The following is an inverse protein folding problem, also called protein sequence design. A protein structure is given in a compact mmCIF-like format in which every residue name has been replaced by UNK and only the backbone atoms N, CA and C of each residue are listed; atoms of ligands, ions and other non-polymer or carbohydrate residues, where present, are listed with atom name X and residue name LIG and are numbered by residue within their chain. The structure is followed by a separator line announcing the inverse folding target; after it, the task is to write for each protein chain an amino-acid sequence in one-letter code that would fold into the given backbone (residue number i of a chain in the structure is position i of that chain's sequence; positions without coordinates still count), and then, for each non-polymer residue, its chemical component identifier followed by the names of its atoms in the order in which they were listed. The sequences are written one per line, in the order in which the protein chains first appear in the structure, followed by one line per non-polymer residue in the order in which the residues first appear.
data_IF_260431244866
#
_entry.id   IF_260431244866
#
_cell.length_a   1.000
_cell.length_b   1.000
_cell.length_c   1.000
_cell.angle_alpha   90.00
_cell.angle_beta   90.00
_cell.angle_gamma   90.00
#
_symmetry.space_group_name_H-M   'P 1'
#
loop_
_entity.id
_entity.type
_entity.pdbx_description
1 polymer ?
#
# COMPACT_ATOMS: atom_id res chain seq x y z
N UNK A 1 7.72 5.20 -4.36
CA UNK A 1 6.61 4.55 -3.86
C UNK A 1 6.63 4.91 -2.18
N UNK A 2 5.02 5.46 -1.62
CA UNK A 2 5.09 5.79 -0.23
C UNK A 2 4.02 4.76 0.46
N UNK A 3 3.93 4.33 1.31
CA UNK A 3 3.02 3.20 1.90
C UNK A 3 3.08 3.74 3.42
N UNK A 4 1.85 3.49 3.83
CA UNK A 4 1.50 3.65 5.33
C UNK A 4 0.61 2.14 5.46
N UNK A 5 1.49 1.53 6.33
CA UNK A 5 1.43 -0.26 6.91
C UNK A 5 1.14 -0.04 8.66
N UNK A 6 -0.56 -0.38 8.45
CA UNK A 6 -1.01 -0.32 9.43
C UNK A 6 -1.86 -1.74 10.28
N UNK A 7 -1.11 -2.47 11.52
CA UNK A 7 -1.29 -3.49 12.23
C UNK A 7 -2.73 -3.85 12.08
N UNK A 8 -3.58 -4.16 11.92
CA UNK A 8 -4.98 -4.57 12.43
C UNK A 8 -5.57 -6.13 11.87
N UNK A 9 -6.52 -5.89 13.45
CA UNK A 9 -7.25 -7.03 13.45
C UNK A 9 -8.40 -7.21 12.45
N UNK A 10 -8.91 -6.10 11.97
CA UNK A 10 -9.50 -6.44 10.93
C UNK A 10 -9.86 -5.22 9.96
N UNK A 11 -9.70 -5.31 8.81
CA UNK A 11 -10.08 -4.03 8.32
C UNK A 11 -11.03 -4.27 6.88
N UNK A 12 -11.56 -3.30 6.18
CA UNK A 12 -12.52 -3.33 4.82
C UNK A 12 -12.90 -2.39 4.09
N UNK A 13 -12.91 -2.51 3.02
CA UNK A 13 -13.06 -1.20 2.08
C UNK A 13 -14.74 -1.85 1.76
N UNK A 14 -15.75 -0.47 1.93
CA UNK A 14 -17.00 -0.23 1.23
C UNK A 14 -17.03 0.73 0.13
N UNK A 15 -17.29 -0.06 -1.06
CA UNK A 15 -17.84 1.07 -2.33
C UNK A 15 -19.41 1.10 -2.52
N UNK A 16 -20.47 2.21 -2.38
CA UNK A 16 -21.75 2.41 -2.79
C UNK A 16 -22.45 1.32 -2.26
N UNK A 17 -22.19 0.75 -0.95
CA UNK A 17 -22.49 0.17 0.23
C UNK A 17 -21.97 -1.58 0.28
N UNK A 18 -21.42 -1.70 -0.91
CA UNK A 18 -21.18 -3.31 -0.98
C UNK A 18 -19.86 -3.50 -0.19
N UNK A 19 -19.77 -4.31 0.52
CA UNK A 19 -17.86 -4.44 0.99
C UNK A 19 -17.39 -5.13 0.01
N UNK A 20 -16.37 -4.61 -0.57
CA UNK A 20 -14.88 -5.16 -1.86
C UNK A 20 -14.38 -5.74 -1.76
N UNK A 21 -13.51 -5.78 -0.77
CA UNK A 21 -12.45 -6.37 0.09
C UNK A 21 -12.48 -6.23 1.72
N UNK A 22 -12.34 -7.42 2.28
CA UNK A 22 -12.16 -7.13 4.07
C UNK A 22 -11.08 -8.19 4.45
N UNK A 23 -10.22 -7.68 5.37
CA UNK A 23 -9.51 -8.92 5.95
C UNK A 23 -10.08 -9.18 7.73
N UNK A 24 -9.95 -10.39 8.51
CA UNK A 24 -9.89 -10.74 9.33
C UNK A 24 -8.95 -11.78 10.55
N UNK A 25 -8.42 -10.75 11.33
CA UNK A 25 -7.14 -12.10 11.89
C UNK A 25 -6.61 -11.27 13.37
N UNK A 26 -7.67 -11.67 13.96
CA UNK A 26 -7.79 -11.30 15.42
C UNK A 26 -7.07 -12.23 16.47
N UNK A 27 -5.79 -12.58 15.72
CA UNK A 27 -4.85 -13.78 16.66
C UNK A 27 -3.46 -13.24 16.00
N UNK A 28 -3.55 -13.37 14.92
CA UNK A 28 -1.53 -12.88 14.43
C UNK A 28 -1.93 -11.15 14.06
N UNK A 29 -3.06 -10.31 13.69
CA UNK A 29 -3.06 -9.50 13.14
C UNK A 29 -2.90 -9.94 11.42
N UNK A 30 -3.24 -8.71 10.64
CA UNK A 30 -3.10 -8.51 9.48
C UNK A 30 -2.18 -7.09 9.01
N UNK A 31 -2.11 -6.88 7.49
CA UNK A 31 -1.97 -5.53 7.41
C UNK A 31 -2.64 -4.56 6.47
N UNK A 32 -3.26 -3.47 6.77
CA UNK A 32 -4.08 -2.43 6.29
C UNK A 32 -2.57 -1.96 5.32
N UNK A 33 -2.56 -2.15 4.23
CA UNK A 33 -1.62 -1.14 3.61
C UNK A 33 -2.30 -0.03 2.31
N UNK A 34 -2.03 1.09 2.96
CA UNK A 34 -2.50 2.45 1.68
C UNK A 34 -1.23 2.89 1.19
N UNK A 35 -1.44 2.59 0.01
CA UNK A 35 -0.12 2.49 -1.09
C UNK A 35 -0.16 3.98 -1.68
N UNK A 36 0.65 5.06 -2.16
CA UNK A 36 0.47 6.16 -2.85
C UNK A 36 1.81 6.14 -4.37
N UNK A 37 1.81 6.31 -4.99
CA UNK A 37 2.28 6.44 -6.33
C UNK A 37 2.80 7.88 -6.70
N UNK A 38 3.79 8.04 -6.49
CA UNK A 38 4.53 9.62 -7.40
C UNK A 38 4.72 9.78 -8.51
N UNK A 39 4.94 10.78 -9.28
CA UNK A 39 5.26 11.40 -10.43
C UNK A 39 6.30 10.50 -10.67
N UNK A 40 7.17 10.86 -9.97
CA UNK A 40 8.48 10.55 -10.43
C UNK A 40 8.67 9.04 -10.24
N UNK A 41 7.83 8.01 -9.53
CA UNK A 41 8.19 6.60 -9.61
C UNK A 41 7.44 6.14 -11.14
N UNK A 42 6.64 6.95 -11.72
CA UNK A 42 5.94 6.81 -13.72
C UNK A 42 6.91 7.33 -14.41
N UNK A 43 7.35 8.26 -14.04
CA UNK A 43 8.34 9.00 -15.12
C UNK A 43 9.90 8.29 -14.85
N UNK A 44 10.19 8.51 -13.89
CA UNK A 44 11.81 7.65 -13.54
C UNK A 44 12.16 6.49 -14.47
N UNK A 45 10.63 5.50 -14.57
CA UNK A 45 10.54 4.28 -15.45
C UNK A 45 10.69 4.37 -16.70
N UNK A 46 10.70 5.52 -17.52
CA UNK A 46 10.36 5.92 -18.79
C UNK A 46 11.74 6.33 -19.28
N UNK A 47 12.78 7.18 -18.87
CA UNK A 47 13.77 7.43 -19.24
C UNK A 47 15.37 7.35 -18.38
N UNK A 48 14.87 6.67 -16.98
CA UNK A 48 16.15 6.50 -16.44
C UNK A 48 17.27 5.32 -16.81
N UNK A 49 18.07 5.85 -17.21
CA UNK A 49 19.29 4.15 -17.12
C UNK A 49 19.44 4.15 -15.86
N UNK A 50 20.92 3.00 -15.54
CA UNK A 50 20.76 2.45 -14.10
C UNK A 50 21.69 3.43 -13.42
N UNK A 51 22.07 4.22 -13.89
CA UNK A 51 22.60 5.71 -13.53
C UNK A 51 22.22 6.41 -12.24
N UNK A 52 20.68 6.94 -12.33
CA UNK A 52 19.86 7.20 -12.05
C UNK A 52 18.90 7.16 -10.30
N UNK A 53 19.27 5.92 -10.11
CA UNK A 53 18.61 4.99 -9.29
C UNK A 53 17.55 3.64 -9.62
N UNK A 54 16.76 3.41 -8.40
CA UNK A 54 16.04 1.86 -8.94
C UNK A 54 14.99 2.10 -9.71
N UNK A 55 15.22 0.84 -10.67
CA UNK A 55 13.64 1.00 -11.38
C UNK A 55 12.54 0.89 -10.66
N UNK A 56 11.53 1.37 -11.57
CA UNK A 56 10.15 1.40 -11.14
C UNK A 56 9.52 -0.29 -10.78
N UNK A 57 10.06 -1.23 -11.33
CA UNK A 57 10.30 -2.79 -11.28
C UNK A 57 10.90 -2.85 -9.79
N UNK A 58 12.35 -2.58 -9.50
CA UNK A 58 12.63 -2.57 -8.64
C UNK A 58 12.29 -1.94 -7.49
N UNK A 59 11.69 -0.64 -7.74
CA UNK A 59 10.80 -0.23 -6.42
C UNK A 59 9.40 -0.41 -5.77
N UNK A 60 8.53 -1.56 -6.67
CA UNK A 60 7.40 -2.38 -6.78
C UNK A 60 7.91 -3.60 -5.75
N UNK A 61 9.13 -4.29 -6.56
CA UNK A 61 9.57 -5.56 -5.49
C UNK A 61 10.20 -4.86 -4.09
N UNK A 62 10.59 -3.90 -4.08
CA UNK A 62 11.72 -3.23 -2.50
C UNK A 62 10.10 -2.87 -1.78
N UNK A 63 8.73 -2.32 -2.66
CA UNK A 63 7.50 -2.20 -1.62
C UNK A 63 6.97 -3.58 -1.46
N UNK A 64 6.60 -4.48 -2.06
CA UNK A 64 5.74 -5.60 -1.77
C UNK A 64 6.99 -6.67 -0.85
N UNK A 65 7.98 -6.62 -1.04
CA UNK A 65 8.47 -6.74 0.11
C UNK A 65 9.13 -6.51 1.10
N UNK A 66 8.53 -5.21 1.81
CA UNK A 66 8.41 -4.17 2.93
C UNK A 66 7.38 -4.80 3.57
N UNK A 67 6.12 -5.13 2.22
CA UNK A 67 5.06 -5.30 2.95
C UNK A 67 4.65 -6.71 3.57
N UNK A 68 5.82 -7.54 2.90
CA UNK A 68 5.67 -8.71 3.40
C UNK A 68 6.64 -9.11 4.47
N UNK A 69 7.82 -8.94 4.35
CA UNK A 69 8.69 -9.15 5.50
C UNK A 69 8.80 -7.98 6.78
N UNK A 70 8.25 -7.08 7.11
CA UNK A 70 8.45 -6.61 8.01
C UNK A 70 8.37 -7.08 9.04
N UNK A 71 8.48 -6.98 10.75
CA UNK A 71 7.96 -8.03 11.37
C UNK A 71 7.19 -6.85 12.50
N UNK A 72 6.11 -6.51 11.78
CA UNK A 72 5.32 -5.56 13.02
C UNK A 72 3.84 -6.44 13.21
N UNK A 73 3.67 -7.95 12.82
CA UNK A 73 2.19 -8.20 13.37
C UNK A 73 2.90 -9.66 14.70
N UNK A 74 1.64 -9.70 15.72
CA UNK A 74 2.03 -9.98 16.92
C UNK A 74 3.12 -11.20 16.84
N UNK A 75 4.03 -11.16 17.86
CA UNK A 75 5.14 -11.67 18.13
C UNK A 75 6.25 -11.36 17.44
N UNK A 76 6.35 -10.19 16.86
CA UNK A 76 7.62 -9.70 16.02
C UNK A 76 7.39 -10.69 14.90
N UNK A 77 6.28 -11.33 14.32
CA UNK A 77 6.42 -12.13 13.09
C UNK A 77 6.19 -10.68 11.48
N UNK A 78 6.41 -11.83 10.90
CA UNK A 78 6.02 -10.79 9.33
C UNK A 78 4.78 -11.57 9.01
N UNK A 79 3.82 -10.92 8.11
CA UNK A 79 3.05 -11.37 6.97
C UNK A 79 3.47 -12.39 6.37
N UNK A 80 4.42 -12.83 5.90
CA UNK A 80 5.07 -14.23 5.06
C UNK A 80 5.15 -15.21 5.85
N UNK A 81 5.95 -14.50 7.29
CA UNK A 81 6.03 -15.67 8.38
C UNK A 81 4.65 -15.99 9.18
N UNK A 82 4.20 -16.03 9.02
CA UNK A 82 3.01 -15.68 10.15
C UNK A 82 1.60 -16.38 8.99
N UNK A 83 1.85 -16.69 7.64
CA UNK A 83 0.47 -16.44 6.75
C UNK A 83 -0.60 -15.56 6.61
N UNK A 84 -0.31 -14.46 7.30
CA UNK A 84 -1.55 -13.30 7.74
C UNK A 84 -2.07 -12.51 6.52
N UNK A 85 -2.89 -11.88 6.14
CA UNK A 85 -3.78 -11.47 5.03
C UNK A 85 -2.93 -10.21 4.89
N UNK A 86 -2.81 -9.50 3.80
CA UNK A 86 -2.92 -8.01 3.79
C UNK A 86 -4.30 -7.20 2.79
N UNK A 87 -4.61 -6.39 2.97
CA UNK A 87 -5.48 -5.27 2.16
C UNK A 87 -5.00 -4.63 2.08
N UNK A 88 -4.72 -4.35 0.52
CA UNK A 88 -4.13 -2.81 -0.37
C UNK A 88 -5.50 -2.18 -0.75
N UNK A 89 -4.71 -0.78 -0.35
CA UNK A 89 -5.83 0.05 -0.86
C UNK A 89 -5.10 1.26 -1.35
N UNK A 90 -5.19 1.87 -2.75
CA UNK A 90 -4.72 2.99 -3.37
C UNK A 90 -4.32 4.20 -2.37
N UNK A 91 -3.80 5.04 -2.22
CA UNK A 91 -3.99 6.29 -1.49
C UNK A 91 -3.13 7.79 -2.06
N UNK A 92 -3.56 7.92 -3.36
CA UNK A 92 -2.61 8.92 -3.97
C UNK A 92 -2.79 10.41 -3.05
N UNK A 93 -3.22 10.46 -1.88
CA UNK A 93 -3.17 11.63 -1.14
C UNK A 93 -1.95 11.67 0.04
N UNK A 94 -1.49 10.32 0.25
CA UNK A 94 0.17 10.45 0.66
C UNK A 94 0.42 11.44 -0.44
N UNK A 95 0.48 11.72 -1.00
CA UNK A 95 1.71 12.53 -2.15
C UNK A 95 1.21 14.10 -1.87
N UNK A 96 0.19 14.54 -0.92
CA UNK A 96 -0.39 15.61 -0.75
C UNK A 96 0.89 16.46 0.10
N UNK A 97 0.77 17.72 -0.67
CA UNK A 97 1.55 18.90 0.18
C UNK A 97 0.79 19.75 1.12
N UNK A 98 0.89 19.53 2.23
CA UNK A 98 0.06 20.41 3.49
C UNK A 98 1.33 21.75 3.47
N UNK A 99 2.33 21.50 3.38
CA UNK A 99 3.22 22.78 4.57
C UNK A 99 2.64 23.98 3.86
N UNK A 100 1.77 24.49 2.96
CA UNK A 100 1.46 26.04 2.46
C UNK A 100 0.15 25.69 2.71
N UNK A 101 -0.30 26.71 3.37
CA UNK A 101 -1.79 27.25 2.88
C UNK A 101 -3.09 25.95 3.79
N UNK A 102 -4.59 26.30 3.73
CA UNK A 102 -5.23 25.47 3.98
C UNK A 102 -5.43 23.93 3.15
N UNK A 103 -5.24 24.29 2.21
CA UNK A 103 -5.68 23.15 1.08
C UNK A 103 -4.37 22.36 0.26
N UNK A 104 -5.00 21.24 0.52
CA UNK A 104 -3.60 19.95 0.09
C UNK A 104 -3.72 20.04 -1.37
N UNK A 105 -2.04 20.18 -1.48
CA UNK A 105 -1.82 20.15 -3.56
C UNK A 105 -1.84 18.74 -3.38
N UNK A 106 -2.15 17.75 -5.06
CA UNK A 106 -2.27 16.41 -5.05
C UNK A 106 -0.95 16.45 -6.91
N UNK A 107 -0.20 17.82 -6.81
CA UNK A 107 0.47 17.62 -7.63
C UNK A 107 2.19 16.71 -7.79
N UNK A 108 1.99 16.35 -6.56
CA UNK A 108 3.07 14.88 -6.94
C UNK A 108 2.73 13.31 -6.96
N UNK A 109 1.04 13.50 -6.94
CA UNK A 109 0.57 12.39 -7.00
C UNK A 109 1.04 11.69 -8.68
N UNK A 110 0.80 10.60 -8.51
CA UNK A 110 0.83 10.02 -10.74
C UNK A 110 -0.83 10.10 -10.06
N UNK A 111 -0.59 10.53 -11.88
CA UNK A 111 -2.06 10.31 -12.54
C UNK A 111 -2.92 8.96 -12.55
N UNK A 112 -4.01 8.73 -12.26
CA UNK A 112 -4.18 7.55 -12.08
C UNK A 112 -4.06 6.19 -13.00
N UNK A 113 -4.28 6.53 -14.23
CA UNK A 113 -3.94 5.38 -15.18
C UNK A 113 -2.49 5.21 -15.24
N UNK A 114 -1.47 6.26 -14.80
CA UNK A 114 -0.10 5.63 -14.48
C UNK A 114 -0.26 4.50 -13.25
N UNK A 115 -0.63 5.51 -11.78
CA UNK A 115 -0.54 4.58 -10.94
C UNK A 115 -1.23 3.11 -10.79
N UNK A 116 -2.55 3.79 -11.40
CA UNK A 116 -3.01 1.39 -11.18
C UNK A 116 -2.21 0.62 -11.91
N UNK A 117 -1.69 0.63 -12.79
CA UNK A 117 -1.07 -0.72 -12.87
C UNK A 117 0.47 -1.02 -12.11
N UNK A 118 0.70 0.28 -11.51
CA UNK A 118 2.08 0.30 -10.41
C UNK A 118 1.42 -0.97 -9.11
N UNK A 119 0.33 -0.15 -8.97
CA UNK A 119 -0.29 -0.97 -7.46
C UNK A 119 -1.04 -2.44 -7.86
N UNK A 120 -0.97 -2.60 -9.04
CA UNK A 120 -1.08 -3.88 -9.35
C UNK A 120 0.04 -4.53 -9.29
N UNK A 121 0.84 -3.93 -9.84
CA UNK A 121 2.39 -4.47 -9.62
C UNK A 121 2.82 -5.12 -8.55
N UNK A 122 3.15 -4.34 -7.40
CA UNK A 122 2.87 -4.47 -5.99
C UNK A 122 1.77 -5.52 -5.40
N UNK A 123 0.63 -5.38 -5.89
CA UNK A 123 -0.39 -7.19 -5.35
C UNK A 123 0.27 -8.59 -5.93
N UNK A 124 0.69 -7.87 -7.52
CA UNK A 124 1.02 -9.37 -7.58
C UNK A 124 2.55 -9.65 -7.32
N UNK A 125 3.29 -9.07 -7.13
CA UNK A 125 4.60 -9.63 -6.01
C UNK A 125 3.97 -10.01 -4.52
N UNK A 126 3.23 -9.62 -3.99
CA UNK A 126 2.70 -9.58 -2.64
C UNK A 126 2.05 -11.89 -3.22
N UNK A 127 1.34 -11.61 -3.98
CA UNK A 127 0.53 -12.66 -3.97
C UNK A 127 1.67 -13.91 -4.49
N UNK A 128 2.47 -13.77 -5.53
CA UNK A 128 3.24 -14.36 -5.70
C UNK A 128 4.44 -14.91 -4.44
N UNK A 129 4.62 -14.29 -3.39
CA UNK A 129 5.24 -14.51 -2.12
C UNK A 129 4.19 -15.23 -1.54
N UNK A 130 3.12 -15.84 -1.98
CA UNK A 130 2.13 -17.06 -1.22
C UNK A 130 1.53 -15.90 -0.17
N UNK A 131 1.19 -14.58 0.03
CA UNK A 131 0.04 -13.83 0.75
C UNK A 131 -1.28 -13.68 0.07
N UNK A 132 -2.05 -13.58 1.37
CA UNK A 132 -3.39 -13.52 0.77
C UNK A 132 -4.07 -12.11 0.74
N UNK A 133 -4.48 -11.14 -0.51
CA UNK A 133 -4.05 -9.89 -0.72
C UNK A 133 -5.63 -9.90 -1.46
N UNK A 134 -6.33 -8.92 -0.27
CA UNK A 134 -7.64 -7.98 -0.69
C UNK A 134 -7.45 -6.52 -1.41
N UNK A 135 -8.30 -6.07 -1.81
CA UNK A 135 -8.15 -5.01 -2.62
C UNK A 135 -9.16 -4.20 -2.08
N UNK A 136 -9.02 -2.93 -1.81
CA UNK A 136 -10.07 -1.83 -2.32
C UNK A 136 -10.26 -1.64 -4.33
N UNK A 137 -10.88 -0.87 -4.41
CA UNK A 137 -11.54 -0.41 -6.17
C UNK A 137 -10.99 0.97 -6.36
N UNK A 138 -9.75 0.90 -7.25
CA UNK A 138 -8.84 1.50 -7.38
C UNK A 138 -9.93 2.46 -8.21
N UNK A 139 -9.70 3.69 -8.02
CA UNK A 139 -10.50 5.39 -8.50
C UNK A 139 -11.94 4.90 -7.98
N UNK A 140 -12.30 4.41 -7.20
CA UNK A 140 -13.49 4.10 -6.61
C UNK A 140 -13.66 5.53 -5.17
N UNK A 141 -15.06 5.64 -4.57
CA UNK A 141 -14.67 6.33 -3.36
C UNK A 141 -14.99 5.14 -2.48
N UNK A 142 -14.25 5.04 -1.60
CA UNK A 142 -14.10 4.52 -0.56
C UNK A 142 -14.55 4.44 0.69
N UNK A 143 -14.86 3.99 1.08
CA UNK A 143 -15.01 3.65 3.03
C UNK A 143 -14.24 2.41 3.49
N UNK A 144 -13.16 2.88 4.40
CA UNK A 144 -12.28 2.04 4.53
C UNK A 144 -12.31 2.09 6.47
N UNK A 145 -12.83 0.90 6.66
CA UNK A 145 -12.94 0.35 8.16
C UNK A 145 -11.86 -0.02 8.55
N UNK A 146 -11.13 -0.09 10.02
CA UNK A 146 -9.92 -1.19 10.60
C UNK A 146 -9.81 -0.61 11.88
N UNK A 147 -9.69 -2.25 12.63
CA UNK A 147 -9.34 -1.96 14.15
C UNK A 147 -7.78 -2.17 14.10
N UNK A 148 -7.33 -0.95 14.62
CA UNK A 148 -5.91 -0.85 14.29
C UNK A 148 -5.56 -1.55 15.67
N UNK A 149 -4.49 -2.50 15.89
CA UNK A 149 -3.49 -3.02 16.91
C UNK A 149 -2.57 -2.35 17.03
N UNK A 150 -2.90 -1.44 17.79
CA UNK A 150 -1.24 -0.49 18.31
C UNK A 150 -0.26 -0.83 18.71
N UNK A 151 0.76 -0.12 18.83
CA UNK A 151 1.80 1.09 18.13
C UNK A 151 1.80 0.33 16.57
N UNK A 152 1.46 -0.30 16.07
CA UNK A 152 2.13 -0.38 14.86
C UNK A 152 1.37 0.30 13.98
N UNK A 153 2.09 1.20 13.47
CA UNK A 153 1.43 2.18 12.44
C UNK A 153 3.03 2.12 11.80
N UNK A 154 3.63 2.64 10.47
CA UNK A 154 4.47 2.74 9.91
C UNK A 154 4.58 3.56 8.84
N UNK A 155 5.30 4.27 8.17
CA UNK A 155 5.75 4.76 7.11
C UNK A 155 6.57 3.96 6.27
N UNK A 156 6.28 3.42 4.72
CA UNK A 156 7.87 3.40 4.13
C UNK A 156 7.89 4.16 2.73
N UNK A 157 8.92 3.84 2.59
CA UNK A 157 9.36 4.96 1.35
C UNK A 157 10.40 3.91 0.32
N UNK A 158 9.96 4.27 -0.89
CA UNK A 158 11.05 3.06 -1.77
C UNK A 158 11.20 4.23 -3.02
#
# INVERSE_FOLDING_TARGET
MRAVLTRVSEASVTVEGDVVGSISCPDTGGILALIGVSRDDVTAGAEAGPADGPSLEERMDTMARKIAELRILEGETSVVDSGAPALVVSQFTLYGRTAKGRRPSWSDAAPGDAAEPVIQGVVARLRKRGITVEEGRFGAMMQVSSVNEGPFTVLVEV
#
